data_IF_238341660308
#
_entry.id   IF_238341660308
#
_cell.length_a   1.000
_cell.length_b   1.000
_cell.length_c   1.000
_cell.angle_alpha   90.00
_cell.angle_beta   90.00
_cell.angle_gamma   90.00
#
_symmetry.space_group_name_H-M   'P 1'
#
loop_
_entity.id
_entity.type
_entity.pdbx_description
1 polymer ?
#
# COMPACT_ATOMS: atom_id res chain seq x y z
N UNK A 1 60.00 9.95 21.83
CA UNK A 1 59.24 11.15 20.52
C UNK A 1 58.08 10.19 19.85
N UNK A 2 56.81 10.53 20.12
CA UNK A 2 55.61 9.58 19.28
C UNK A 2 55.60 10.86 17.90
N UNK A 3 55.63 10.04 16.96
CA UNK A 3 55.72 10.89 15.34
C UNK A 3 54.08 10.62 15.25
N UNK A 4 53.28 11.64 14.85
CA UNK A 4 51.78 11.73 14.95
C UNK A 4 51.70 11.32 13.24
N UNK A 5 51.45 10.32 12.42
CA UNK A 5 50.99 10.47 11.09
C UNK A 5 49.66 11.00 10.65
N UNK A 6 49.65 12.47 10.63
CA UNK A 6 48.72 13.14 10.02
C UNK A 6 48.28 12.56 8.42
N UNK A 7 47.53 11.16 8.43
CA UNK A 7 46.81 11.20 7.17
C UNK A 7 46.06 11.88 6.46
N UNK A 8 46.54 12.61 5.25
CA UNK A 8 45.20 13.93 4.96
C UNK A 8 44.49 13.14 4.17
N UNK A 9 43.39 12.53 4.01
CA UNK A 9 42.09 11.75 3.45
C UNK A 9 42.06 13.14 2.32
N UNK A 10 42.24 12.88 1.46
CA UNK A 10 41.51 14.05 -0.02
C UNK A 10 40.19 13.75 -0.36
N UNK A 11 38.95 13.91 0.43
CA UNK A 11 37.81 13.46 0.15
C UNK A 11 37.25 14.63 -1.63
N UNK A 12 37.48 13.31 -2.02
CA UNK A 12 36.67 14.19 -3.81
C UNK A 12 35.68 14.50 -3.85
N UNK A 13 35.21 15.43 -3.38
CA UNK A 13 33.87 15.37 -3.27
C UNK A 13 33.50 15.66 -5.04
N UNK A 14 33.26 14.33 -5.69
CA UNK A 14 32.91 14.69 -6.90
C UNK A 14 30.70 15.16 -6.83
N UNK A 15 31.18 16.41 -7.47
CA UNK A 15 29.87 17.24 -6.92
C UNK A 15 29.58 16.81 -8.59
N UNK A 16 28.06 15.97 -7.88
CA UNK A 16 27.12 15.49 -8.74
C UNK A 16 26.40 16.88 -9.62
N UNK A 17 26.94 16.54 -10.67
CA UNK A 17 25.73 17.88 -12.00
C UNK A 17 24.32 17.58 -11.64
N UNK A 18 23.52 17.89 -10.44
CA UNK A 18 21.88 18.15 -10.65
C UNK A 18 21.35 17.95 -11.64
N UNK A 19 20.95 16.54 -11.74
CA UNK A 19 19.92 15.97 -13.19
C UNK A 19 19.57 17.03 -13.87
N UNK A 20 19.34 17.92 -15.12
CA UNK A 20 18.01 18.59 -15.51
C UNK A 20 16.88 17.90 -15.29
N UNK A 21 15.46 18.86 -15.01
CA UNK A 21 14.41 18.40 -14.43
C UNK A 21 13.91 17.66 -16.12
N UNK A 22 13.32 16.55 -16.12
CA UNK A 22 12.41 15.88 -17.27
C UNK A 22 12.02 16.92 -18.31
N UNK A 23 11.34 18.02 -18.19
CA UNK A 23 10.70 18.78 -18.56
C UNK A 23 11.48 19.91 -19.52
N UNK A 24 13.12 20.06 -18.90
CA UNK A 24 13.58 20.14 -19.93
C UNK A 24 14.11 19.92 -20.93
N UNK A 25 14.66 18.29 -20.51
CA UNK A 25 15.26 17.34 -21.33
C UNK A 25 14.34 17.03 -22.47
N UNK A 26 12.75 17.23 -22.27
CA UNK A 26 12.48 16.39 -23.40
C UNK A 26 11.30 17.54 -23.89
N UNK A 27 11.77 18.62 -23.69
CA UNK A 27 10.81 20.11 -24.32
C UNK A 27 10.85 20.02 -25.35
N UNK A 28 11.70 19.59 -26.84
CA UNK A 28 10.94 19.23 -27.59
C UNK A 28 10.15 18.13 -28.20
N UNK A 29 10.17 17.36 -27.67
CA UNK A 29 9.15 16.02 -27.85
C UNK A 29 7.96 16.46 -27.06
N UNK A 30 7.88 17.02 -25.76
CA UNK A 30 6.93 17.89 -24.88
C UNK A 30 5.78 18.42 -26.22
N UNK A 31 6.46 19.41 -26.38
CA UNK A 31 5.77 20.46 -27.69
C UNK A 31 4.89 20.08 -29.01
N UNK A 32 5.71 18.86 -29.62
CA UNK A 32 5.25 18.03 -30.86
C UNK A 32 4.24 16.94 -30.11
N UNK A 33 4.32 16.71 -29.19
CA UNK A 33 2.58 16.43 -28.57
C UNK A 33 1.70 16.78 -29.28
N UNK A 34 0.53 15.83 -29.93
CA UNK A 34 -0.88 15.99 -30.39
C UNK A 34 -1.56 15.15 -29.93
N UNK A 35 -2.79 15.64 -29.87
CA UNK A 35 -3.79 14.41 -29.20
C UNK A 35 -4.63 13.58 -30.24
N UNK A 36 -3.95 13.30 -31.56
CA UNK A 36 -4.20 12.68 -32.19
C UNK A 36 -3.78 11.30 -32.49
N UNK A 37 -2.31 11.37 -31.54
CA UNK A 37 -0.87 10.49 -31.52
C UNK A 37 -1.24 10.20 -30.29
N UNK A 38 -2.09 9.28 -29.81
CA UNK A 38 -1.68 8.62 -28.02
C UNK A 38 -0.32 7.57 -27.94
N UNK A 39 0.09 7.31 -28.88
CA UNK A 39 1.58 6.39 -28.89
C UNK A 39 2.40 7.38 -28.59
N UNK A 40 2.20 8.06 -29.24
CA UNK A 40 3.62 9.53 -28.86
C UNK A 40 3.46 10.15 -26.84
N UNK A 41 2.49 10.16 -26.92
CA UNK A 41 2.39 10.42 -24.99
C UNK A 41 3.04 9.02 -24.75
N UNK A 42 2.13 7.87 -24.75
CA UNK A 42 2.59 6.52 -24.07
C UNK A 42 4.58 6.27 -23.94
N UNK A 43 5.25 6.71 -25.66
CA UNK A 43 6.48 5.97 -25.72
C UNK A 43 6.93 7.38 -24.56
N UNK A 44 6.97 8.64 -24.76
CA UNK A 44 7.71 9.55 -23.95
C UNK A 44 7.44 9.49 -22.46
N UNK A 45 6.53 9.05 -21.83
CA UNK A 45 5.99 8.44 -20.75
C UNK A 45 6.94 7.16 -20.27
N UNK A 46 7.61 6.39 -21.19
CA UNK A 46 8.46 4.78 -20.99
C UNK A 46 9.94 5.88 -20.27
N UNK A 47 10.26 6.84 -22.02
CA UNK A 47 11.26 7.35 -21.83
C UNK A 47 11.62 8.34 -20.38
N UNK A 48 10.41 8.81 -20.07
CA UNK A 48 10.76 10.03 -18.89
C UNK A 48 10.88 9.01 -17.91
N UNK A 49 10.10 8.00 -17.49
CA UNK A 49 10.20 6.85 -16.46
C UNK A 49 11.52 6.32 -16.22
N UNK A 50 12.39 6.21 -17.37
CA UNK A 50 13.46 5.21 -17.61
C UNK A 50 14.70 6.32 -17.24
N UNK A 51 14.52 7.29 -16.82
CA UNK A 51 15.60 8.55 -16.76
C UNK A 51 14.97 9.14 -15.44
N UNK A 52 13.55 8.94 -14.89
CA UNK A 52 13.34 9.09 -13.76
C UNK A 52 14.35 9.41 -12.62
N UNK A 53 14.81 10.96 -12.45
CA UNK A 53 15.89 11.09 -11.25
C UNK A 53 14.79 11.49 -9.58
N UNK A 54 13.71 12.03 -9.94
CA UNK A 54 12.70 12.64 -9.06
C UNK A 54 11.31 12.72 -8.90
N UNK A 55 10.74 13.42 -7.81
CA UNK A 55 9.22 13.24 -7.89
C UNK A 55 8.59 13.83 -9.02
N UNK A 56 9.28 15.61 -9.59
CA UNK A 56 8.72 15.63 -10.61
C UNK A 56 8.64 14.98 -12.00
N UNK A 57 9.99 14.49 -12.53
CA UNK A 57 9.51 13.39 -13.20
C UNK A 57 8.78 12.36 -13.07
N UNK A 58 8.77 11.48 -12.18
CA UNK A 58 7.63 10.50 -11.73
C UNK A 58 6.02 11.51 -12.28
N UNK A 59 5.59 12.57 -12.03
CA UNK A 59 4.56 12.89 -11.70
C UNK A 59 4.29 13.44 -13.62
N UNK A 60 5.44 13.96 -13.99
CA UNK A 60 5.25 13.61 -16.02
C UNK A 60 4.88 12.68 -16.39
N UNK A 61 5.90 11.27 -15.83
CA UNK A 61 5.38 10.31 -16.62
C UNK A 61 3.85 9.69 -16.35
N UNK A 62 3.60 9.91 -15.26
CA UNK A 62 1.92 9.91 -14.83
C UNK A 62 1.36 10.58 -15.59
N UNK A 63 1.59 11.91 -15.62
CA UNK A 63 0.74 12.66 -16.63
C UNK A 63 0.60 12.22 -18.09
N UNK A 64 1.54 11.91 -18.58
CA UNK A 64 1.71 11.10 -20.10
C UNK A 64 1.04 10.00 -20.20
N UNK A 65 1.05 9.20 -19.21
CA UNK A 65 0.33 7.89 -18.93
C UNK A 65 -0.95 8.45 -19.59
N UNK A 66 -1.25 9.24 -18.38
CA UNK A 66 -2.73 9.24 -18.12
C UNK A 66 -3.60 9.98 -19.29
N UNK A 67 -2.99 10.82 -20.32
CA UNK A 67 -3.04 11.43 -21.09
C UNK A 67 -2.88 10.29 -22.30
N UNK A 68 -2.04 9.32 -22.47
CA UNK A 68 -2.50 8.44 -23.41
C UNK A 68 -3.57 7.31 -22.70
N UNK A 69 -3.70 7.28 -22.33
CA UNK A 69 -4.62 6.36 -21.53
C UNK A 69 -5.95 6.84 -22.22
N UNK A 70 -6.36 8.18 -21.79
CA UNK A 70 -7.77 9.10 -22.08
C UNK A 70 -7.96 9.25 -23.82
N UNK A 71 -6.68 9.61 -23.93
CA UNK A 71 -6.65 9.41 -25.74
C UNK A 71 -6.83 8.19 -26.33
N UNK A 72 -6.26 7.35 -25.66
CA UNK A 72 -6.31 5.68 -26.83
C UNK A 72 -7.52 5.23 -26.13
N UNK A 73 -8.85 5.60 -25.52
CA UNK A 73 -9.68 5.04 -25.63
C UNK A 73 -10.71 6.14 -26.43
N UNK A 74 -10.53 7.13 -26.42
CA UNK A 74 -11.26 8.15 -27.24
C UNK A 74 -11.13 7.54 -28.84
N UNK A 75 -10.15 7.06 -28.67
CA UNK A 75 -9.35 6.66 -30.64
C UNK A 75 -8.77 5.29 -30.50
N UNK A 76 -9.96 4.53 -30.98
CA UNK A 76 -9.83 2.90 -30.97
C UNK A 76 -8.85 2.25 -31.75
N UNK A 77 -8.41 3.47 -33.25
CA UNK A 77 -7.66 2.71 -34.11
C UNK A 77 -6.24 3.19 -34.00
N UNK A 78 -5.95 3.94 -33.14
CA UNK A 78 -4.38 4.19 -32.78
C UNK A 78 -4.04 2.72 -32.07
N UNK A 79 -4.89 2.16 -31.62
CA UNK A 79 -4.50 0.48 -30.14
C UNK A 79 -4.15 -0.50 -31.90
N UNK A 80 -4.70 -0.28 -33.04
CA UNK A 80 -4.45 -1.32 -34.17
C UNK A 80 -3.10 -0.76 -34.69
N UNK A 81 -2.90 0.72 -34.92
CA UNK A 81 -2.15 1.16 -35.42
C UNK A 81 -0.56 0.83 -34.94
N UNK A 82 -0.74 0.77 -33.53
CA UNK A 82 0.66 0.56 -32.75
C UNK A 82 0.75 -0.69 -32.52
N UNK A 83 -0.16 -1.59 -32.37
CA UNK A 83 0.13 -2.72 -32.77
C UNK A 83 -0.30 -3.44 -31.21
N UNK A 84 -0.78 -2.77 -30.16
CA UNK A 84 -0.95 -3.25 -28.78
C UNK A 84 -1.42 -2.13 -28.22
N UNK A 85 -2.21 -2.74 -27.35
CA UNK A 85 -3.71 -1.97 -26.45
C UNK A 85 -2.77 -0.90 -25.64
N UNK A 86 -2.87 0.41 -26.02
CA UNK A 86 -2.20 1.41 -25.46
C UNK A 86 -2.62 1.95 -24.15
N UNK A 87 -3.90 2.01 -23.88
CA UNK A 87 -5.07 1.62 -22.64
C UNK A 87 -4.22 1.14 -21.91
N UNK A 88 -4.59 -0.23 -21.92
CA UNK A 88 -4.08 -1.25 -20.76
C UNK A 88 -2.46 -1.03 -20.07
N UNK A 89 -1.61 -1.15 -21.44
CA UNK A 89 -0.24 -0.66 -20.98
C UNK A 89 0.14 1.13 -20.23
N UNK A 90 -0.91 1.55 -20.56
CA UNK A 90 -0.72 2.76 -19.83
C UNK A 90 -0.89 2.49 -18.43
N UNK A 91 -2.27 1.65 -18.03
CA UNK A 91 -2.36 1.69 -16.69
C UNK A 91 -1.54 0.55 -16.12
N UNK A 92 -0.65 -0.01 -16.81
CA UNK A 92 0.08 -0.81 -16.50
C UNK A 92 1.80 0.02 -16.11
N UNK A 93 2.02 0.66 -17.07
CA UNK A 93 3.19 1.73 -16.45
C UNK A 93 3.24 2.58 -15.62
N UNK A 94 1.47 2.92 -15.29
CA UNK A 94 1.19 3.40 -14.04
C UNK A 94 1.09 2.94 -13.24
N UNK A 95 1.10 1.29 -12.74
CA UNK A 95 0.95 0.81 -11.79
C UNK A 95 2.50 0.22 -11.33
N UNK A 96 3.33 0.63 -12.47
CA UNK A 96 4.83 0.46 -11.87
C UNK A 96 5.33 1.57 -11.21
N UNK A 97 4.96 2.93 -11.44
CA UNK A 97 5.23 4.36 -10.81
C UNK A 97 4.73 4.30 -9.38
N UNK A 98 3.77 3.76 -9.45
CA UNK A 98 2.65 3.75 -7.81
C UNK A 98 3.59 3.35 -6.48
N UNK A 99 2.94 3.78 -5.57
CA UNK A 99 3.60 3.30 -4.24
C UNK A 99 2.81 3.05 -3.65
N UNK A 100 1.27 2.84 -3.51
CA UNK A 100 0.37 2.40 -2.83
C UNK A 100 -0.18 1.01 -3.07
N UNK A 101 0.14 -0.27 -2.89
CA UNK A 101 -0.26 -1.66 -3.24
C UNK A 101 -1.87 -1.47 -3.75
N UNK A 102 -2.66 -0.57 -3.21
CA UNK A 102 -3.79 -1.18 -3.28
C UNK A 102 -4.23 -0.21 -5.03
N UNK A 103 -3.66 0.78 -5.21
CA UNK A 103 -3.78 1.80 -6.56
C UNK A 103 -2.98 0.70 -7.61
N UNK A 104 -1.89 0.56 -7.07
CA UNK A 104 -1.40 -0.76 -8.27
C UNK A 104 -2.21 -2.34 -8.53
N UNK A 105 -2.99 -2.23 -7.59
CA UNK A 105 -3.84 -3.49 -8.19
C UNK A 105 -4.84 -2.93 -8.40
N UNK A 106 -5.76 -2.18 -8.29
CA UNK A 106 -6.51 -1.16 -9.34
C UNK A 106 -6.31 -0.83 -10.90
N UNK A 107 -4.73 -0.44 -10.81
CA UNK A 107 -4.67 -0.46 -12.09
C UNK A 107 -4.47 -1.18 -12.74
N UNK A 108 -3.69 -2.40 -12.49
CA UNK A 108 -3.69 -4.49 -12.98
C UNK A 108 -4.80 -4.41 -13.17
N UNK A 109 -6.03 -4.46 -12.54
CA UNK A 109 -7.35 -5.15 -12.61
C UNK A 109 -8.16 -4.14 -13.83
N UNK A 110 -7.75 -2.85 -14.07
CA UNK A 110 -8.22 -2.11 -14.93
C UNK A 110 -7.41 -2.42 -16.24
N UNK A 111 -6.10 -2.42 -15.76
CA UNK A 111 -5.51 -2.88 -17.16
C UNK A 111 -6.27 -4.38 -17.93
N UNK A 112 -6.17 -5.16 -16.78
CA UNK A 112 -6.67 -6.63 -17.41
C UNK A 112 -8.12 -6.44 -17.77
N UNK A 113 -9.12 -5.47 -17.07
CA UNK A 113 -10.51 -5.42 -18.20
C UNK A 113 -10.33 -4.51 -19.35
N UNK A 114 -9.40 -3.77 -19.61
CA UNK A 114 -8.86 -3.03 -20.81
C UNK A 114 -8.26 -4.11 -21.44
N UNK A 115 -7.91 -5.20 -21.80
CA UNK A 115 -7.23 -6.42 -22.24
C UNK A 115 -6.68 -7.36 -21.76
N UNK A 116 -8.09 -8.71 -22.32
CA UNK A 116 -7.71 -9.61 -21.97
C UNK A 116 -6.64 -10.56 -21.46
N UNK A 117 -5.47 -10.29 -22.19
CA UNK A 117 -3.95 -10.09 -22.01
C UNK A 117 -3.28 -9.89 -20.50
N UNK A 118 -3.82 -9.02 -20.43
CA UNK A 118 -3.67 -8.23 -18.65
C UNK A 118 -4.22 -8.88 -17.80
N UNK A 119 -4.95 -9.91 -18.02
CA UNK A 119 -6.28 -10.59 -17.07
C UNK A 119 -5.41 -10.97 -16.35
N UNK A 120 -5.44 -11.07 -14.83
CA UNK A 120 -4.49 -11.91 -14.28
C UNK A 120 -5.73 -13.27 -14.24
N UNK A 121 -5.40 -14.08 -14.72
CA UNK A 121 -6.05 -15.42 -14.40
C UNK A 121 -6.03 -16.16 -13.04
N UNK A 122 -7.59 -15.96 -12.53
CA UNK A 122 -7.55 -16.63 -11.40
C UNK A 122 -6.53 -18.02 -10.69
N UNK A 123 -5.78 -18.49 -11.32
CA UNK A 123 -5.15 -20.04 -11.46
C UNK A 123 -3.90 -19.35 -11.55
N UNK A 124 -3.27 -18.36 -12.17
CA UNK A 124 -1.89 -17.61 -12.78
C UNK A 124 -1.38 -17.06 -11.58
N UNK A 125 -1.94 -17.04 -10.72
CA UNK A 125 -1.84 -16.23 -9.22
C UNK A 125 -0.86 -17.32 -8.49
N UNK A 126 0.75 -16.75 -9.26
CA UNK A 126 1.93 -17.84 -8.44
C UNK A 126 1.43 -18.01 -7.22
N UNK A 127 1.69 -19.09 -6.59
CA UNK A 127 1.35 -19.37 -5.36
C UNK A 127 2.53 -19.17 -4.94
N UNK A 128 2.17 -18.08 -3.66
CA UNK A 128 3.17 -17.17 -3.54
C UNK A 128 4.13 -17.94 -2.68
N UNK A 129 5.45 -18.19 -3.24
CA UNK A 129 6.73 -18.53 -2.79
C UNK A 129 6.25 -19.19 -1.19
N UNK A 130 6.13 -20.40 -0.78
CA UNK A 130 6.14 -20.97 0.63
C UNK A 130 7.04 -20.55 1.48
N UNK A 131 7.77 -19.64 1.18
CA UNK A 131 9.33 -19.15 2.04
C UNK A 131 8.35 -18.27 3.51
N UNK A 132 7.48 -17.87 3.75
CA UNK A 132 7.27 -17.41 5.32
C UNK A 132 6.00 -17.45 5.74
N UNK A 133 5.25 -18.25 5.97
CA UNK A 133 4.05 -18.43 6.48
C UNK A 133 4.51 -18.44 7.91
N UNK A 134 5.69 -18.59 8.54
CA UNK A 134 5.65 -18.80 9.67
C UNK A 134 5.61 -17.53 10.58
N UNK A 135 5.88 -16.50 10.09
CA UNK A 135 5.97 -15.23 10.84
C UNK A 135 4.43 -14.39 11.18
N UNK A 136 3.61 -14.45 9.74
CA UNK A 136 2.34 -14.02 10.30
C UNK A 136 1.14 -15.10 10.66
N UNK A 137 2.15 -16.47 10.72
CA UNK A 137 1.38 -17.50 11.97
C UNK A 137 1.61 -16.97 13.19
N UNK A 138 3.14 -17.00 13.51
CA UNK A 138 3.56 -16.12 15.17
C UNK A 138 2.39 -15.14 15.31
N UNK A 139 2.70 -14.26 14.14
CA UNK A 139 1.69 -12.35 14.83
C UNK A 139 0.65 -13.04 15.13
N UNK A 140 0.10 -13.94 14.35
CA UNK A 140 -2.21 -14.31 14.41
C UNK A 140 -1.91 -15.07 15.87
N UNK A 141 -0.74 -16.22 16.19
CA UNK A 141 -0.94 -16.73 17.38
C UNK A 141 -0.84 -15.45 18.86
N UNK A 142 0.45 -14.74 18.33
CA UNK A 142 0.62 -13.63 19.22
C UNK A 142 -0.87 -13.12 19.81
N UNK A 143 -1.67 -12.21 18.83
CA UNK A 143 -2.55 -11.62 18.85
C UNK A 143 -3.85 -12.52 19.34
N UNK A 144 -3.76 -14.12 19.20
CA UNK A 144 -4.82 -15.42 20.35
C UNK A 144 -4.23 -15.03 21.58
N UNK A 145 -3.12 -15.28 21.66
CA UNK A 145 -2.55 -15.61 23.47
C UNK A 145 -2.77 -14.47 24.07
N UNK A 146 -2.55 -13.03 23.17
CA UNK A 146 -3.17 -11.75 24.04
C UNK A 146 -4.51 -11.75 24.51
N UNK A 147 -5.56 -11.98 23.58
CA UNK A 147 -7.20 -12.13 23.30
C UNK A 147 -7.64 -13.11 24.76
N UNK A 148 -6.95 -14.01 24.85
CA UNK A 148 -6.88 -15.45 25.48
C UNK A 148 -5.67 -15.13 27.15
N UNK A 149 -5.82 -13.96 27.26
CA UNK A 149 -4.71 -13.88 28.14
C UNK A 149 -3.65 -14.41 28.43
N UNK A 150 -2.98 -15.29 28.28
CA UNK A 150 -1.89 -16.06 27.74
C UNK A 150 -0.20 -15.56 27.84
N UNK A 151 0.13 -14.18 28.55
CA UNK A 151 0.57 -13.14 27.95
C UNK A 151 2.16 -13.24 28.21
N UNK A 152 2.72 -14.47 29.19
CA UNK A 152 4.26 -15.01 29.11
C UNK A 152 4.20 -15.42 27.43
N UNK A 153 3.19 -16.57 26.96
CA UNK A 153 3.49 -17.06 25.51
C UNK A 153 3.40 -15.60 24.38
N UNK A 154 2.59 -14.96 24.48
CA UNK A 154 2.12 -13.71 23.94
C UNK A 154 3.04 -12.92 23.90
N UNK A 155 4.41 -12.61 25.29
CA UNK A 155 5.37 -11.79 25.22
C UNK A 155 6.30 -12.25 24.15
N UNK A 156 6.68 -13.66 24.35
CA UNK A 156 7.65 -14.84 23.84
C UNK A 156 7.65 -14.57 22.03
N UNK A 157 6.21 -14.44 21.68
CA UNK A 157 6.09 -13.98 20.44
C UNK A 157 6.32 -12.79 19.74
N UNK A 158 5.56 -11.78 20.57
CA UNK A 158 5.73 -10.43 20.23
C UNK A 158 7.54 -9.59 20.57
N UNK A 159 8.23 -10.71 20.93
CA UNK A 159 9.55 -10.02 21.05
C UNK A 159 10.58 -10.54 19.98
N UNK A 160 9.89 -11.34 18.91
CA UNK A 160 10.46 -11.69 18.21
C UNK A 160 10.51 -10.25 16.54
N UNK A 161 11.64 -10.16 16.36
CA UNK A 161 11.33 -8.65 15.75
C UNK A 161 10.95 -8.86 14.20
N UNK A 162 10.78 -9.99 13.58
CA UNK A 162 10.44 -10.06 12.88
C UNK A 162 8.43 -10.18 12.82
N UNK A 163 7.71 -10.57 13.88
CA UNK A 163 6.93 -10.54 14.15
C UNK A 163 6.34 -8.99 14.56
N UNK A 164 7.40 -8.24 15.19
CA UNK A 164 6.67 -7.03 15.28
C UNK A 164 6.89 -6.10 14.14
N UNK A 165 7.67 -6.49 13.28
CA UNK A 165 8.13 -5.51 12.22
C UNK A 165 6.47 -6.06 10.80
N UNK A 166 6.42 -7.28 11.16
CA UNK A 166 4.56 -7.22 10.67
C UNK A 166 3.72 -6.31 10.83
N UNK A 167 3.82 -6.91 11.86
CA UNK A 167 2.53 -6.00 12.77
C UNK A 167 2.60 -4.84 12.90
N UNK A 168 3.89 -4.26 13.16
CA UNK A 168 3.64 -2.60 12.81
C UNK A 168 3.31 -2.15 10.81
N UNK A 169 3.72 -3.08 10.10
CA UNK A 169 3.57 -2.69 8.61
C UNK A 169 2.05 -2.70 8.26
N UNK A 170 1.27 -3.59 8.86
CA UNK A 170 -0.25 -4.05 8.64
C UNK A 170 -0.81 -3.10 10.04
N UNK A 171 -0.60 -2.05 10.74
CA UNK A 171 -1.13 -1.53 11.74
C UNK A 171 -2.47 -1.03 11.69
N UNK A 172 -2.14 -0.29 10.32
CA UNK A 172 -3.36 0.34 9.32
C UNK A 172 -4.52 -0.10 9.05
N UNK A 173 -4.27 -1.63 8.92
CA UNK A 173 -5.42 -2.46 8.56
C UNK A 173 -6.23 -2.55 9.78
N UNK A 174 -5.63 -2.95 11.28
CA UNK A 174 -6.54 -3.12 12.23
C UNK A 174 -6.90 -1.45 13.05
N UNK A 175 -6.29 -0.38 12.56
CA UNK A 175 -6.30 1.13 13.75
C UNK A 175 -7.13 1.71 12.52
N UNK A 176 -8.14 1.27 11.85
CA UNK A 176 -9.26 1.93 11.24
C UNK A 176 -10.11 3.03 12.21
N UNK A 177 -10.19 3.95 11.63
CA UNK A 177 -11.54 5.05 11.92
C UNK A 177 -12.64 4.06 12.09
N UNK A 178 -12.67 4.33 13.09
CA UNK A 178 -14.46 3.52 13.80
C UNK A 178 -14.01 2.63 14.20
N UNK A 179 -12.85 1.85 14.36
CA UNK A 179 -12.94 0.32 15.13
C UNK A 179 -12.30 0.75 16.77
N UNK A 180 -13.05 0.39 17.57
CA UNK A 180 -11.86 0.65 18.78
C UNK A 180 -11.12 -0.47 18.90
N UNK A 181 -10.60 -1.65 18.30
CA UNK A 181 -9.59 -2.59 17.68
C UNK A 181 -8.19 -1.65 17.50
N UNK A 182 -7.49 -2.21 18.48
CA UNK A 182 -5.88 -1.05 17.74
C UNK A 182 -4.96 -1.81 18.06
N UNK A 183 -4.04 -2.30 17.14
CA UNK A 183 -2.65 -2.85 18.04
C UNK A 183 -1.96 -2.57 18.94
N UNK A 184 -1.93 -0.90 18.93
CA UNK A 184 -1.61 0.19 20.44
C UNK A 184 -2.10 -0.69 21.78
N UNK A 185 -3.18 -0.50 21.82
CA UNK A 185 -4.09 -1.03 22.78
C UNK A 185 -3.87 -2.35 23.12
N UNK A 186 -3.73 -3.39 22.03
CA UNK A 186 -3.48 -4.83 22.26
C UNK A 186 -2.03 -5.09 22.55
N UNK A 187 -0.73 -4.43 22.53
CA UNK A 187 0.53 -4.11 23.48
C UNK A 187 0.43 -3.60 24.34
N UNK A 188 0.00 -2.68 24.76
CA UNK A 188 -0.18 -1.89 26.31
C UNK A 188 -0.91 -3.34 27.17
N UNK A 189 -1.68 -4.08 27.02
CA UNK A 189 -2.38 -4.75 27.70
C UNK A 189 -1.51 -6.00 27.36
N UNK A 190 -0.95 -6.61 26.18
CA UNK A 190 0.06 -7.47 26.43
C UNK A 190 1.15 -6.97 27.34
N UNK A 191 1.38 -5.71 28.01
CA UNK A 191 2.66 -5.16 28.87
C UNK A 191 2.33 -5.88 30.39
N UNK A 192 1.04 -5.96 30.32
CA UNK A 192 0.80 -5.96 31.81
C UNK A 192 0.45 -7.35 32.18
N UNK A 193 0.80 -7.91 31.22
CA UNK A 193 0.60 -9.36 31.74
C UNK A 193 2.25 -10.29 31.72
N UNK A 194 2.61 -11.22 32.61
CA UNK A 194 0.88 -12.34 33.26
C UNK A 194 0.47 -11.46 34.34
N UNK A 195 -0.47 -12.25 34.85
CA UNK A 195 -1.24 -11.07 36.08
C UNK A 195 -0.26 -11.44 37.17
N UNK A 196 -0.54 -10.26 38.29
CA UNK A 196 0.64 -10.60 39.12
C UNK A 196 0.26 -10.65 40.03
N UNK A 197 -0.90 -11.42 40.31
CA UNK A 197 -1.69 -12.38 41.74
C UNK A 197 -1.06 -13.68 41.22
N UNK A 198 -2.31 -13.87 40.03
CA UNK A 198 -2.12 -15.64 39.56
C UNK A 198 -0.90 -16.15 38.76
N UNK A 199 -0.23 -15.41 38.05
CA UNK A 199 0.72 -15.20 36.84
C UNK A 199 0.35 -16.43 35.97
N UNK A 200 -1.27 -15.82 35.33
CA UNK A 200 -2.21 -16.18 34.20
C UNK A 200 -2.82 -17.60 34.96
N UNK A 201 -2.45 -18.72 35.73
CA UNK A 201 -3.24 -19.64 36.18
C UNK A 201 -4.91 -19.42 36.94
N UNK A 202 -5.39 -18.45 36.80
CA UNK A 202 -6.88 -17.67 36.46
C UNK A 202 -7.42 -17.59 38.22
N UNK A 203 -6.75 -18.81 38.84
CA UNK A 203 -7.09 -19.21 40.02
C UNK A 203 -6.14 -19.14 41.06
N UNK A 204 -6.10 -18.52 42.59
CA UNK A 204 -5.28 -18.39 43.60
C UNK A 204 -5.39 -19.74 44.58
N UNK A 205 -4.88 -19.89 45.37
CA UNK A 205 -4.76 -20.86 47.07
C UNK A 205 -5.75 -19.70 47.52
N UNK A 206 -6.91 -20.65 48.42
CA UNK A 206 -7.70 -19.65 49.31
C UNK A 206 -7.46 -19.54 50.28
N UNK A 207 -6.52 -18.34 51.04
CA UNK A 207 -5.99 -18.44 52.17
C UNK A 207 -7.12 -18.11 53.58
N UNK A 208 -8.52 -18.52 53.55
CA UNK A 208 -9.26 -18.36 54.44
C UNK A 208 -9.53 -19.93 54.51
N UNK A 209 -9.48 -20.85 53.55
CA UNK A 209 -8.98 -22.37 53.21
C UNK A 209 -8.28 -22.83 53.62
N UNK A 210 -7.03 -22.68 54.15
CA UNK A 210 -5.79 -22.86 54.67
C UNK A 210 -5.08 -23.18 53.40
N UNK A 211 -5.48 -23.08 52.04
CA UNK A 211 -4.86 -23.28 50.82
C UNK A 211 -5.34 -24.20 50.50
N UNK A 212 -6.20 -25.00 51.07
CA UNK A 212 -6.64 -26.21 49.99
C UNK A 212 -7.48 -25.90 48.83
N UNK A 213 -8.37 -25.09 49.06
CA UNK A 213 -9.56 -24.95 48.23
C UNK A 213 -8.67 -23.40 47.22
N UNK A 214 -9.29 -23.47 46.13
CA UNK A 214 -9.00 -22.35 44.69
C UNK A 214 -9.89 -21.60 44.65
N UNK A 215 -9.96 -20.48 44.93
CA UNK A 215 -10.98 -19.56 44.28
C UNK A 215 -9.87 -18.39 42.88
N UNK A 216 -10.68 -18.03 42.01
CA UNK A 216 -10.59 -17.44 41.19
C UNK A 216 -9.85 -16.25 41.70
N UNK A 217 -9.13 -15.97 40.62
CA UNK A 217 -7.79 -14.42 41.20
C UNK A 217 -8.77 -13.43 41.27
N UNK A 218 -8.76 -13.00 42.47
CA UNK A 218 -9.73 -11.32 42.33
C UNK A 218 -9.27 -10.49 41.31
N UNK A 219 -7.52 -10.21 40.98
CA UNK A 219 -7.61 -9.47 39.77
C UNK A 219 -7.65 -9.52 38.69
N UNK A 220 -7.60 -10.81 37.58
CA UNK A 220 -8.12 -10.96 36.34
C UNK A 220 -9.32 -11.49 36.41
N UNK A 221 -9.75 -11.97 37.93
CA UNK A 221 -11.56 -12.90 37.65
C UNK A 221 -11.44 -13.99 36.67
N UNK A 222 -10.56 -14.67 36.42
CA UNK A 222 -10.46 -15.96 35.71
C UNK A 222 -10.19 -15.30 33.79
N UNK A 223 -10.53 -14.36 33.78
CA UNK A 223 -9.80 -13.88 32.44
C UNK A 223 -8.94 -12.62 32.44
N UNK A 224 -7.47 -13.20 31.86
CA UNK A 224 -6.27 -12.46 32.20
C UNK A 224 -6.71 -12.02 30.99
N UNK A 225 -7.18 -11.83 29.60
CA UNK A 225 -7.01 -11.22 28.65
C UNK A 225 -8.39 -10.17 28.69
N UNK A 226 -7.87 -8.91 27.69
CA UNK A 226 -8.24 -8.06 27.50
C UNK A 226 -10.14 -7.66 27.80
N UNK A 227 -11.13 -6.94 28.05
CA UNK A 227 -12.23 -7.02 27.87
C UNK A 227 -12.73 -6.38 26.76
N UNK A 228 -13.44 -7.05 26.11
CA UNK A 228 -13.28 -6.40 24.56
C UNK A 228 -14.91 -6.38 24.23
N UNK A 229 -15.65 -5.56 23.78
CA UNK A 229 -17.26 -5.85 22.62
C UNK A 229 -16.69 -6.37 21.46
N UNK A 230 -18.33 -6.40 20.83
CA UNK A 230 -17.98 -8.04 20.05
C UNK A 230 -17.43 -7.40 18.72
N UNK A 231 -17.75 -6.20 18.74
CA UNK A 231 -16.83 -5.09 17.33
C UNK A 231 -15.35 -5.43 17.41
N UNK A 232 -14.90 -5.35 18.28
CA UNK A 232 -13.18 -5.31 18.32
C UNK A 232 -12.95 -6.71 18.20
N UNK A 233 -13.57 -7.77 19.20
CA UNK A 233 -13.13 -8.89 19.35
C UNK A 233 -12.90 -9.19 17.56
N UNK A 234 -14.59 -9.10 17.10
CA UNK A 234 -14.57 -9.15 15.39
C UNK A 234 -13.51 -8.68 14.60
N UNK A 235 -12.95 -7.32 14.97
CA UNK A 235 -11.75 -6.86 14.57
C UNK A 235 -10.55 -7.54 14.24
N UNK A 236 -10.35 -7.76 15.70
CA UNK A 236 -9.16 -8.78 15.75
C UNK A 236 -9.39 -10.37 14.97
N UNK A 237 -10.22 -10.70 15.34
CA UNK A 237 -10.18 -12.13 14.32
C UNK A 237 -9.87 -11.98 13.29
N UNK A 238 -10.84 -10.99 12.23
CA UNK A 238 -10.69 -10.53 10.77
C UNK A 238 -9.41 -10.15 11.02
N UNK A 239 -8.57 -9.66 11.78
CA UNK A 239 -7.53 -8.88 11.10
C UNK A 239 -6.53 -10.18 11.38
N UNK A 240 -6.35 -11.29 12.16
CA UNK A 240 -5.76 -12.19 12.63
C UNK A 240 -5.88 -13.80 11.15
N UNK A 241 -7.32 -13.29 10.46
CA UNK A 241 -7.54 -13.59 9.34
C UNK A 241 -6.67 -13.49 8.45
N UNK A 242 -6.44 -11.82 8.15
CA UNK A 242 -5.71 -11.25 7.57
C UNK A 242 -4.13 -11.81 7.01
N UNK A 243 -3.82 -12.02 8.43
CA UNK A 243 -2.36 -12.27 8.51
C UNK A 243 -2.35 -14.26 8.34
N UNK A 244 -2.95 -14.56 8.48
CA UNK A 244 -3.20 -16.43 8.26
C UNK A 244 -3.24 -16.16 6.78
N UNK A 245 -4.15 -15.63 6.02
CA UNK A 245 -4.23 -16.26 4.87
C UNK A 245 -3.86 -15.54 3.77
N UNK A 246 -2.00 -15.46 3.53
CA UNK A 246 -1.68 -15.00 2.37
C UNK A 246 -2.59 -14.91 1.49
N UNK A 247 -3.01 -14.17 0.48
CA UNK A 247 -3.39 -13.57 -0.36
C UNK A 247 -5.17 -14.42 -0.90
N UNK A 248 -5.11 -15.48 -0.71
CA UNK A 248 -5.77 -16.16 -0.84
C UNK A 248 -7.65 -16.06 -0.05
N UNK A 249 -8.03 -15.16 -0.29
CA UNK A 249 -9.61 -14.67 0.64
C UNK A 249 -10.26 -15.08 -0.07
N UNK A 250 -11.23 -15.49 1.04
CA UNK A 250 -12.47 -15.69 1.02
C UNK A 250 -13.62 -14.71 0.72
N UNK A 251 -14.27 -14.61 0.14
CA UNK A 251 -15.26 -13.50 -0.13
C UNK A 251 -16.29 -12.93 1.24
N UNK A 252 -16.34 -14.02 1.82
CA UNK A 252 -16.63 -13.66 3.46
C UNK A 252 -15.75 -13.09 4.25
N UNK A 253 -14.32 -13.80 4.21
CA UNK A 253 -13.47 -13.43 4.62
C UNK A 253 -12.95 -11.48 4.19
N UNK A 254 -12.94 -11.19 3.28
CA UNK A 254 -12.68 -9.51 2.09
C UNK A 254 -13.88 -8.90 3.02
N UNK A 255 -15.24 -9.47 2.98
CA UNK A 255 -16.50 -8.71 3.55
C UNK A 255 -16.35 -8.59 4.65
N UNK A 256 -16.20 -9.40 5.91
CA UNK A 256 -15.61 -9.36 7.12
C UNK A 256 -15.08 -7.93 7.26
N UNK A 257 -13.69 -7.98 6.42
CA UNK A 257 -12.48 -7.46 6.99
C UNK A 257 -12.47 -6.14 6.06
N UNK A 258 -13.10 -6.29 4.98
CA UNK A 258 -13.48 -4.55 4.46
C UNK A 258 -14.55 -3.93 5.11
N UNK A 259 -15.22 -4.65 5.66
CA UNK A 259 -16.33 -3.57 6.38
C UNK A 259 -17.28 -3.85 5.15
N UNK A 260 -17.71 -4.25 4.77
CA UNK A 260 -18.56 -4.40 3.43
C UNK A 260 -18.35 -3.44 2.26
N UNK A 261 -17.21 -2.59 2.53
CA UNK A 261 -16.34 -1.52 1.87
C UNK A 261 -17.20 -2.00 0.23
N UNK A 262 -17.80 -1.95 -0.47
CA UNK A 262 -18.34 -2.60 -2.03
C UNK A 262 -17.21 -2.56 -2.94
N UNK A 263 -17.20 -3.79 -3.54
CA UNK A 263 -16.27 -3.89 -4.63
C UNK A 263 -16.09 -2.87 -5.40
N UNK A 264 -15.10 -2.22 -5.77
CA UNK A 264 -14.96 -0.99 -6.52
C UNK A 264 -14.71 -1.36 -8.43
N UNK A 265 -15.82 -1.42 -8.69
CA UNK A 265 -15.63 -1.60 -10.56
C UNK A 265 -14.71 -0.99 -10.61
N UNK A 266 -13.52 -1.12 -11.54
CA UNK A 266 -12.05 -0.01 -11.90
C UNK A 266 -12.57 0.68 -13.29
N UNK A 267 -13.45 1.97 -13.70
CA UNK A 267 -14.07 2.54 -14.73
C UNK A 267 -12.88 3.01 -15.32
N UNK A 268 -12.40 3.12 -16.47
CA UNK A 268 -11.44 4.31 -17.02
C UNK A 268 -11.02 5.64 -16.37
N UNK A 269 -12.75 5.99 -16.57
CA UNK A 269 -12.85 7.27 -16.48
C UNK A 269 -12.26 7.67 -15.12
N UNK A 270 -12.09 7.16 -14.34
CA UNK A 270 -11.53 7.64 -12.50
C UNK A 270 -10.05 7.53 -12.43
N UNK A 271 -9.82 7.57 -13.76
CA UNK A 271 -7.89 7.15 -13.52
C UNK A 271 -7.84 8.76 -13.55
N UNK A 272 -8.04 9.80 -14.45
CA UNK A 272 -7.61 10.96 -14.40
C UNK A 272 -8.04 11.85 -13.15
N UNK A 273 -9.03 11.94 -12.35
CA UNK A 273 -9.40 12.65 -11.69
C UNK A 273 -8.31 11.59 -10.18
N UNK A 274 -8.11 10.73 -10.09
CA UNK A 274 -7.18 9.69 -9.06
C UNK A 274 -5.92 10.89 -9.10
N UNK A 275 -5.58 11.18 -9.88
CA UNK A 275 -4.20 11.58 -10.56
C UNK A 275 -4.55 13.39 -10.84
N UNK A 276 -4.81 13.28 -10.44
CA UNK A 276 -5.47 15.21 -10.38
C UNK A 276 -5.28 15.65 -12.13
N UNK A 277 -5.53 15.07 -12.71
CA UNK A 277 -4.84 15.48 -14.19
C UNK A 277 -6.40 15.59 -14.66
N UNK A 278 -6.10 16.93 -15.53
CA UNK A 278 -7.43 17.51 -16.62
C UNK A 278 -7.43 16.59 -17.80
N UNK A 279 -8.20 15.72 -18.20
CA UNK A 279 -7.40 15.29 -19.70
C UNK A 279 -7.61 15.89 -21.00
N UNK A 280 -8.62 17.53 -20.74
CA UNK A 280 -8.73 18.30 -21.60
C UNK A 280 -7.28 19.15 -21.96
N UNK A 281 -6.44 19.03 -21.14
CA UNK A 281 -5.40 19.64 -21.33
C UNK A 281 -4.31 19.08 -21.83
N UNK A 282 -4.11 18.65 -23.09
CA UNK A 282 -3.66 17.45 -23.73
C UNK A 282 -2.37 18.37 -24.41
N UNK A 283 -2.44 19.83 -24.54
CA UNK A 283 -1.18 20.20 -25.51
C UNK A 283 0.29 20.70 -24.14
N UNK A 284 1.18 20.53 -24.15
CA UNK A 284 2.33 21.13 -23.48
C UNK A 284 2.60 22.72 -24.72
N UNK A 285 2.55 23.95 -23.81
CA UNK A 285 3.00 25.01 -24.78
C UNK A 285 3.65 26.06 -23.65
N UNK A 286 4.68 26.33 -23.67
CA UNK A 286 5.03 27.64 -22.86
C UNK A 286 5.53 27.13 -21.70
N UNK A 287 6.05 25.45 -21.50
CA UNK A 287 5.96 25.23 -19.74
C UNK A 287 5.14 24.67 -19.23
N UNK A 288 3.76 24.99 -19.94
CA UNK A 288 2.18 24.46 -19.24
C UNK A 288 1.32 23.69 -19.73
N UNK A 289 0.78 23.00 -19.45
CA UNK A 289 -0.32 21.71 -20.06
C UNK A 289 -1.43 22.89 -20.24
N UNK A 290 -1.81 22.87 -21.39
CA UNK A 290 -3.03 23.77 -21.94
C UNK A 290 -3.96 22.46 -22.69
N UNK A 291 -5.58 23.55 -22.72
CA UNK A 291 -6.05 23.05 -23.57
C UNK A 291 -6.35 23.22 -25.21
N UNK A 292 -5.65 24.13 -25.88
CA UNK A 292 -5.54 24.64 -26.78
C UNK A 292 -3.94 24.76 -27.46
N UNK A 293 -4.13 24.29 -29.21
CA UNK A 293 -2.60 23.86 -29.68
C UNK A 293 -1.64 25.36 -29.59
N UNK A 294 -2.23 26.77 -29.50
CA UNK A 294 -1.92 28.12 -29.13
C UNK A 294 -1.44 28.49 -27.86
N UNK A 295 -1.30 27.29 -26.74
CA UNK A 295 -1.33 27.50 -25.88
C UNK A 295 -1.68 29.25 -25.00
N UNK A 296 -2.91 30.13 -26.09
CA UNK A 296 -3.63 30.14 -25.14
C UNK A 296 -5.28 30.06 -24.62
N UNK A 297 -4.66 29.83 -22.94
CA UNK A 297 -6.38 29.81 -22.66
C UNK A 297 -7.29 30.79 -22.35
N UNK A 298 -7.74 30.36 -23.20
CA UNK A 298 -9.36 31.61 -23.29
C UNK A 298 -9.67 31.76 -21.39
N UNK A 299 -9.63 32.59 -20.77
CA UNK A 299 -10.11 32.72 -19.94
C UNK A 299 -11.31 32.64 -20.01
N UNK A 300 -12.12 32.26 -19.50
CA UNK A 300 -13.30 31.84 -19.51
C UNK A 300 -14.07 32.96 -18.30
N UNK A 301 -13.40 34.11 -18.09
CA UNK A 301 -13.72 34.99 -17.07
C UNK A 301 -14.44 36.52 -17.48
N UNK A 302 -14.81 36.46 -18.97
CA UNK A 302 -15.50 37.51 -19.54
C UNK A 302 -17.17 37.53 -19.63
N UNK A 303 -17.40 37.04 -18.67
CA UNK A 303 -18.88 36.84 -18.76
C UNK A 303 -19.50 37.36 -17.04
#
# INVERSE_FOLDING_TARGET
MKRILILLIAVIFASAVPAQPATLRFADRLERLAPDDPLAYFELAEDVTDVAGGIEDTRLAQRLYVLALSLSLDNPRADREAGFPIAASSCLGLAALERSDDRQRWLRALAGRLDARYAIRRWDVPERSDQNHEVPLLAAEAIGLVLSGDGALARDRLDDPRVAALLDRTRDVLDRPGTKASLTALMQEAQIWPCPECGNVRAVPDRNEGGRARRLCSTCRGNPGPVLDDQSFAAYISYQSVLLQGVQHSWSAELAVGGGKPLIDPEPEEVAPAYEIDPAKVYFRFGQWTASPDGLEQDASGG
#
